data_IF_276409589511
#
_entry.id   IF_276409589511
#
_cell.length_a   1.000
_cell.length_b   1.000
_cell.length_c   1.000
_cell.angle_alpha   90.00
_cell.angle_beta   90.00
_cell.angle_gamma   90.00
#
_symmetry.space_group_name_H-M   'P 1'
#
loop_
_entity.id
_entity.type
_entity.pdbx_description
1 polymer ?
#
# COMPACT_ATOMS: atom_id res chain seq x y z
N UNK A 1 -4.17 31.31 -25.83
CA UNK A 1 -3.93 30.19 -25.64
C UNK A 1 -4.92 29.83 -24.82
N UNK A 2 -5.67 28.53 -25.26
CA UNK A 2 -6.88 28.22 -23.85
C UNK A 2 -5.91 26.87 -23.62
N UNK A 3 -5.73 26.76 -22.40
CA UNK A 3 -5.69 25.54 -21.55
C UNK A 3 -6.71 24.45 -22.62
N UNK A 4 -6.29 23.61 -22.07
CA UNK A 4 -7.20 22.19 -22.81
C UNK A 4 -7.99 21.99 -21.54
N UNK A 5 -9.24 21.13 -21.60
CA UNK A 5 -10.13 20.87 -20.55
C UNK A 5 -9.40 19.45 -20.10
N UNK A 6 -8.58 18.76 -20.15
CA UNK A 6 -7.47 17.87 -19.88
C UNK A 6 -6.73 18.47 -18.83
N UNK A 7 -5.86 19.50 -19.46
CA UNK A 7 -5.19 20.47 -18.30
C UNK A 7 -5.77 21.28 -16.98
N UNK A 8 -6.74 21.95 -17.44
CA UNK A 8 -8.13 22.13 -16.19
C UNK A 8 -8.38 20.72 -15.17
N UNK A 9 -8.54 19.65 -15.69
CA UNK A 9 -8.60 19.03 -14.74
C UNK A 9 -7.41 18.18 -14.46
N UNK A 10 -6.54 18.54 -14.60
CA UNK A 10 -5.13 18.32 -13.88
C UNK A 10 -4.64 18.97 -12.86
N UNK A 11 -4.36 20.39 -13.13
CA UNK A 11 -4.97 21.39 -12.20
C UNK A 11 -5.46 21.80 -10.98
N UNK A 12 -6.79 21.16 -10.94
CA UNK A 12 -7.48 20.92 -10.24
C UNK A 12 -7.53 19.95 -9.17
N UNK A 13 -6.91 18.56 -9.77
CA UNK A 13 -6.40 17.12 -9.55
C UNK A 13 -4.81 17.40 -8.74
N UNK A 14 -4.57 18.28 -8.50
CA UNK A 14 -3.18 18.51 -7.73
C UNK A 14 -3.01 18.19 -6.13
N UNK A 15 -2.41 17.82 -5.86
CA UNK A 15 -1.98 17.55 -4.02
C UNK A 15 -2.21 19.05 -3.81
N UNK A 16 -3.10 18.82 -2.66
CA UNK A 16 -2.80 20.22 -1.97
C UNK A 16 -1.13 21.24 -1.36
N UNK A 17 -1.54 22.66 -1.19
CA UNK A 17 -0.30 23.06 -1.07
C UNK A 17 0.81 22.42 0.24
N UNK A 18 -0.46 21.79 1.38
CA UNK A 18 -0.39 21.25 3.23
C UNK A 18 0.54 19.88 2.47
N UNK A 19 -0.58 19.17 1.52
CA UNK A 19 0.24 18.16 1.43
C UNK A 19 1.51 17.78 0.59
N UNK A 20 1.56 18.65 -0.66
CA UNK A 20 3.26 18.95 -0.95
C UNK A 20 4.15 19.17 0.03
N UNK A 21 4.04 19.82 1.22
CA UNK A 21 4.83 20.83 1.91
C UNK A 21 5.30 19.16 2.72
N UNK A 22 3.92 18.57 3.36
CA UNK A 22 4.59 17.43 4.03
C UNK A 22 5.02 16.10 3.18
N UNK A 23 4.66 15.42 2.40
CA UNK A 23 5.14 14.78 1.69
C UNK A 23 6.18 14.74 0.52
N UNK A 24 6.71 13.93 0.31
CA UNK A 24 7.64 14.10 -1.15
C UNK A 24 6.93 13.25 -2.51
N UNK A 25 6.57 14.34 -3.41
CA UNK A 25 6.18 13.46 -4.61
C UNK A 25 7.34 13.35 -5.56
N UNK A 26 7.22 12.37 -6.40
CA UNK A 26 8.14 12.07 -7.77
C UNK A 26 6.91 12.50 -8.50
N UNK A 27 7.58 13.05 -10.16
CA UNK A 27 6.64 12.78 -11.25
C UNK A 27 7.19 11.44 -11.62
N UNK A 28 6.25 10.63 -12.35
CA UNK A 28 5.97 9.77 -12.87
C UNK A 28 5.32 10.02 -14.29
N UNK A 29 5.92 10.06 -15.15
CA UNK A 29 5.06 10.58 -16.43
C UNK A 29 4.67 11.87 -16.18
N UNK A 30 3.47 12.21 -16.62
CA UNK A 30 2.64 13.40 -16.47
C UNK A 30 2.28 13.68 -14.75
N UNK A 31 2.13 12.76 -13.89
CA UNK A 31 1.31 12.28 -12.53
C UNK A 31 2.26 12.59 -11.51
N UNK A 32 2.14 13.36 -10.54
CA UNK A 32 2.64 13.59 -9.41
C UNK A 32 2.37 12.18 -8.59
N UNK A 33 2.96 11.34 -8.39
CA UNK A 33 2.69 10.14 -7.29
C UNK A 33 3.78 10.62 -5.78
N UNK A 34 3.16 10.33 -5.20
CA UNK A 34 3.71 10.04 -3.72
C UNK A 34 5.05 9.00 -3.72
N UNK A 35 6.20 9.37 -3.07
CA UNK A 35 7.45 8.78 -2.98
C UNK A 35 7.17 7.91 -1.80
N UNK A 36 6.56 6.44 -2.10
CA UNK A 36 6.50 5.54 -1.05
C UNK A 36 7.85 4.91 -0.58
N UNK A 37 7.94 4.46 0.82
CA UNK A 37 8.93 3.35 0.99
C UNK A 37 9.03 2.35 0.34
N UNK A 38 8.04 2.13 -0.20
CA UNK A 38 7.90 0.64 -1.28
C UNK A 38 9.12 1.37 -2.43
N UNK A 39 9.05 1.99 -3.06
CA UNK A 39 9.53 2.65 -4.07
C UNK A 39 10.96 3.03 -3.66
N UNK A 40 11.17 3.42 -2.36
CA UNK A 40 12.33 3.30 -1.61
C UNK A 40 13.45 2.54 -1.64
N UNK A 41 12.50 1.19 -0.78
CA UNK A 41 12.77 -0.30 -1.24
C UNK A 41 13.48 -0.79 -1.74
N UNK A 42 12.63 -0.87 -2.83
CA UNK A 42 13.06 -1.04 -4.35
C UNK A 42 14.22 -0.53 -4.69
N UNK A 43 14.23 0.73 -5.04
CA UNK A 43 15.69 1.37 -5.41
C UNK A 43 16.40 0.89 -4.84
N UNK A 44 16.53 0.88 -3.54
CA UNK A 44 17.68 -0.10 -2.27
C UNK A 44 18.24 -1.03 -2.90
N UNK A 45 17.09 -1.84 -3.38
CA UNK A 45 17.41 -3.51 -3.99
C UNK A 45 17.06 -4.21 -2.67
N UNK A 46 16.18 -3.80 -1.60
CA UNK A 46 15.69 -4.72 -0.53
C UNK A 46 14.61 -4.97 -0.61
N UNK A 47 14.03 -4.93 -1.67
CA UNK A 47 12.90 -5.72 -2.19
C UNK A 47 12.76 -6.07 -3.91
N UNK A 48 11.76 -6.50 -4.49
CA UNK A 48 11.89 -6.98 -6.07
C UNK A 48 10.58 -6.73 -6.41
N UNK A 49 10.05 -7.08 -7.95
CA UNK A 49 8.66 -6.77 -8.38
C UNK A 49 7.50 -7.87 -7.67
N UNK A 50 8.17 -8.93 -6.77
CA UNK A 50 6.49 -9.13 -6.38
C UNK A 50 6.71 -8.82 -5.17
N UNK A 51 7.32 -8.27 -4.48
CA UNK A 51 7.24 -7.57 -3.13
C UNK A 51 6.51 -5.91 -3.18
N UNK A 52 6.57 -5.50 -4.33
CA UNK A 52 5.77 -4.49 -5.03
C UNK A 52 4.43 -4.71 -5.03
N UNK A 53 4.30 -5.79 -6.05
CA UNK A 53 2.96 -6.63 -6.63
C UNK A 53 1.84 -6.64 -5.48
N UNK A 54 2.75 -7.77 -4.48
CA UNK A 54 2.14 -7.82 -3.34
C UNK A 54 1.74 -6.93 -2.37
N UNK A 55 2.63 -5.89 -2.59
CA UNK A 55 2.25 -4.20 -1.53
C UNK A 55 0.39 -3.63 -2.58
N UNK A 56 0.61 -3.49 -3.72
CA UNK A 56 -0.18 -2.87 -4.56
C UNK A 56 -1.49 -3.76 -4.20
N UNK A 57 -1.18 -5.15 -4.06
CA UNK A 57 -2.42 -6.28 -4.19
C UNK A 57 -2.93 -5.89 -2.93
N UNK A 58 -2.47 -5.51 -1.62
CA UNK A 58 -2.41 -5.88 -0.33
C UNK A 58 -3.43 -4.43 -0.38
N UNK A 59 -2.69 -3.42 -0.87
CA UNK A 59 -3.43 -1.92 -0.68
C UNK A 59 -4.84 -2.03 -1.00
N UNK A 60 -4.79 -2.68 -2.50
CA UNK A 60 -6.29 -2.59 -3.33
C UNK A 60 -7.60 -3.29 -2.28
N UNK A 61 -6.74 -4.68 -1.39
CA UNK A 61 -7.88 -5.36 -0.92
C UNK A 61 -8.43 -4.63 0.59
N UNK A 62 -7.35 -3.88 0.55
CA UNK A 62 -7.77 -2.63 2.33
C UNK A 62 -8.71 -1.87 1.51
N UNK A 63 -8.22 -0.77 0.39
CA UNK A 63 -9.27 -0.41 0.07
C UNK A 63 -10.95 -0.59 -0.51
N UNK A 64 -10.94 -2.03 -0.51
CA UNK A 64 -11.92 -2.22 -1.38
C UNK A 64 -12.93 -2.70 0.33
N UNK A 65 -12.05 -3.70 1.35
CA UNK A 65 -12.78 -3.75 2.65
C UNK A 65 -12.88 -2.88 3.12
N UNK A 66 -12.54 -1.82 3.42
CA UNK A 66 -12.53 -0.72 4.49
C UNK A 66 -13.22 0.38 4.07
N UNK A 67 -13.05 0.72 2.76
CA UNK A 67 -13.47 1.87 2.21
C UNK A 67 -14.43 1.68 0.89
N UNK A 68 -14.47 0.48 0.58
CA UNK A 68 -15.82 0.24 -0.93
C UNK A 68 -15.27 1.35 -1.83
N UNK A 69 -13.75 1.28 -1.87
CA UNK A 69 -13.43 1.89 -3.38
C UNK A 69 -12.13 0.48 -3.79
N UNK A 70 -13.00 0.40 -5.49
CA UNK A 70 -12.51 -0.24 -6.07
C UNK A 70 -11.62 0.86 -7.46
N UNK A 71 -10.50 0.31 -7.45
CA UNK A 71 -9.39 1.11 -8.32
C UNK A 71 -9.78 0.92 -9.79
N UNK A 72 -10.30 1.45 -10.92
CA UNK A 72 -10.35 0.62 -11.91
C UNK A 72 -8.45 0.90 -12.57
N UNK A 73 -8.54 -0.13 -12.40
CA UNK A 73 -6.88 -0.30 -13.80
C UNK A 73 -7.00 -1.02 -14.67
N UNK A 74 -7.29 0.24 -15.26
CA UNK A 74 -7.47 0.36 -17.38
C UNK A 74 -8.54 -0.56 -17.90
N UNK A 75 -8.71 -0.04 -19.39
CA UNK A 75 -9.43 -0.38 -20.18
C UNK A 75 -10.24 -2.32 -20.32
N UNK A 76 -9.58 -2.93 -19.06
CA UNK A 76 -9.98 -4.64 -19.06
C UNK A 76 -10.80 -5.09 -17.78
N UNK A 77 -11.73 -3.55 -17.84
CA UNK A 77 -12.26 -4.53 -16.70
C UNK A 77 -13.97 -4.79 -17.59
N UNK A 78 -14.01 -6.28 -17.42
CA UNK A 78 -15.10 -6.79 -18.22
C UNK A 78 -16.83 -6.55 -17.49
N UNK A 79 -17.26 -6.05 -18.20
CA UNK A 79 -18.60 -5.44 -17.75
C UNK A 79 -19.74 -5.82 -17.01
N UNK A 80 -19.22 -6.79 -16.13
CA UNK A 80 -20.02 -7.80 -14.93
C UNK A 80 -20.00 -6.94 -13.74
N UNK A 81 -21.23 -5.92 -13.64
CA UNK A 81 -21.75 -4.82 -12.37
C UNK A 81 -22.40 -5.98 -12.41
N UNK A 82 -21.68 -6.58 -11.24
CA UNK A 82 -22.23 -7.73 -9.86
C UNK A 82 -22.88 -6.62 -9.02
N UNK A 83 -24.16 -7.35 -8.46
CA UNK A 83 -25.16 -6.34 -7.84
C UNK A 83 -24.88 -6.39 -6.10
N UNK A 84 -25.10 -5.75 -5.37
CA UNK A 84 -24.97 -4.81 -4.28
C UNK A 84 -24.28 -6.58 -3.69
N UNK A 85 -24.94 -6.93 -3.43
CA UNK A 85 -24.74 -8.62 -2.93
C UNK A 85 -23.40 -9.48 -2.85
N UNK A 86 -23.48 -9.33 -4.35
CA UNK A 86 -22.03 -9.84 -5.10
C UNK A 86 -20.90 -9.17 -4.28
N UNK A 87 -20.57 -7.44 -4.63
CA UNK A 87 -19.59 -6.84 -4.11
C UNK A 87 -19.82 -6.44 -2.16
N UNK A 88 -20.62 -6.92 -1.51
CA UNK A 88 -20.44 -7.15 0.08
C UNK A 88 -20.26 -8.44 0.26
N UNK A 89 -20.62 -9.74 -0.46
CA UNK A 89 -19.79 -11.06 -0.31
C UNK A 89 -18.07 -10.71 -0.59
N UNK A 90 -17.73 -10.02 -2.16
CA UNK A 90 -16.31 -9.54 -2.26
C UNK A 90 -15.76 -8.81 -1.17
N UNK A 91 -16.21 -7.53 -0.69
CA UNK A 91 -16.03 -7.35 0.57
C UNK A 91 -15.73 -8.01 1.28
N UNK A 92 -16.32 -8.63 2.21
CA UNK A 92 -16.48 -9.51 3.42
C UNK A 92 -15.58 -10.86 3.06
N UNK A 93 -14.65 -11.21 1.95
CA UNK A 93 -13.97 -12.22 1.64
C UNK A 93 -12.35 -11.21 1.53
N UNK A 94 -12.43 -10.36 1.08
CA UNK A 94 -11.20 -9.16 1.53
C UNK A 94 -10.92 -9.15 3.14
N UNK A 95 -12.31 -8.38 3.66
CA UNK A 95 -11.86 -8.55 4.72
C UNK A 95 -11.64 -9.28 5.83
N UNK A 96 -11.81 -10.34 5.18
CA UNK A 96 -11.56 -11.81 6.01
C UNK A 96 -10.07 -11.95 5.74
N UNK A 97 -9.47 -12.16 4.59
CA UNK A 97 -8.61 -12.25 4.31
C UNK A 97 -7.44 -11.14 4.63
N UNK A 98 -7.12 -10.04 4.71
CA UNK A 98 -6.63 -9.22 5.51
C UNK A 98 -6.95 -9.72 7.31
N UNK A 99 -7.68 -9.84 7.68
CA UNK A 99 -7.91 -10.63 9.25
C UNK A 99 -6.59 -11.78 9.41
N UNK A 100 -7.02 -12.65 8.27
CA UNK A 100 -5.93 -13.78 8.31
C UNK A 100 -4.56 -13.47 8.51
N UNK A 101 -4.02 -12.68 7.65
CA UNK A 101 -2.59 -12.28 7.29
C UNK A 101 -2.07 -11.08 8.43
N UNK A 102 -3.38 -10.42 8.96
CA UNK A 102 -2.90 -9.71 10.49
C UNK A 102 -2.54 -11.36 11.49
N UNK A 103 -3.36 -11.95 11.56
CA UNK A 103 -3.25 -13.07 12.40
C UNK A 103 -1.75 -13.31 12.29
N UNK A 104 -1.52 -13.84 11.16
CA UNK A 104 -0.19 -14.71 10.93
C UNK A 104 1.06 -13.92 11.30
N UNK A 105 1.20 -12.24 10.47
CA UNK A 105 2.14 -11.61 10.89
C UNK A 105 2.29 -10.92 11.89
N UNK A 106 1.10 -11.04 12.50
CA UNK A 106 1.37 -10.17 13.91
C UNK A 106 1.76 -8.84 13.73
N UNK A 107 1.05 -8.21 15.39
CA UNK A 107 0.75 -6.66 15.18
C UNK A 107 2.14 -6.14 15.07
N UNK A 108 3.46 -6.38 15.08
CA UNK A 108 4.28 -5.74 14.81
C UNK A 108 4.74 -5.68 13.21
N UNK A 109 4.73 -6.89 12.75
CA UNK A 109 4.89 -6.78 11.10
C UNK A 109 3.43 -5.81 10.83
N UNK A 110 2.28 -6.45 10.67
CA UNK A 110 1.06 -6.13 10.41
C UNK A 110 1.36 -4.54 10.36
N UNK A 111 2.02 -3.93 11.67
CA UNK A 111 1.64 -2.25 12.16
C UNK A 111 2.47 -1.63 10.68
N UNK A 112 3.53 -2.00 10.13
CA UNK A 112 4.76 -1.93 9.62
C UNK A 112 3.95 -1.96 7.76
N UNK A 113 3.60 -2.47 7.30
CA UNK A 113 2.68 -2.41 6.13
C UNK A 113 1.60 -1.19 6.41
N UNK A 114 0.72 -1.32 7.31
CA UNK A 114 -0.49 0.00 6.97
C UNK A 114 0.43 1.00 7.41
N UNK A 115 1.60 1.16 8.34
CA UNK A 115 2.46 2.87 8.48
C UNK A 115 2.92 2.95 7.41
N UNK A 116 3.49 2.08 6.12
CA UNK A 116 4.17 2.35 5.11
C UNK A 116 2.20 2.73 3.83
N UNK A 117 1.64 1.57 3.80
CA UNK A 117 0.63 1.53 2.29
C UNK A 117 -0.45 2.36 2.88
N UNK A 118 -1.05 2.63 4.35
CA UNK A 118 -2.20 3.30 4.42
C UNK A 118 -1.69 4.80 4.63
N UNK A 119 -0.73 4.65 6.00
CA UNK A 119 -0.42 6.12 6.46
C UNK A 119 0.89 6.95 5.79
N UNK A 120 1.10 6.02 4.49
CA UNK A 120 2.28 6.73 3.44
C UNK A 120 3.49 7.44 4.52
N UNK A 121 3.94 6.89 6.10
CA UNK A 121 4.54 7.29 6.53
C UNK A 121 6.80 7.30 5.72
N UNK A 122 7.28 8.00 5.92
CA UNK A 122 8.66 8.37 5.56
C UNK A 122 9.30 7.37 6.69
N UNK A 123 10.78 6.74 6.74
CA UNK A 123 11.39 5.84 7.32
C UNK A 123 11.03 6.56 8.68
N UNK A 124 12.02 8.00 8.85
CA UNK A 124 12.44 8.58 10.00
C UNK A 124 10.80 8.90 10.90
N UNK A 125 10.23 9.08 10.58
CA UNK A 125 8.56 8.75 10.72
C UNK A 125 8.09 7.86 11.74
N UNK A 126 8.36 6.59 11.14
CA UNK A 126 8.14 5.68 11.36
C UNK A 126 8.88 4.89 12.50
N UNK A 127 10.65 5.24 12.02
CA UNK A 127 11.75 5.03 13.39
C UNK A 127 11.08 5.85 14.91
N UNK A 128 10.93 7.21 14.55
CA UNK A 128 10.16 7.75 15.86
C UNK A 128 9.11 7.43 16.74
N UNK A 129 8.39 6.53 16.24
CA UNK A 129 7.19 5.70 16.95
C UNK A 129 7.84 4.15 17.36
N UNK A 130 8.79 3.58 16.08
CA UNK A 130 9.32 2.16 16.72
C UNK A 130 10.15 2.39 17.53
N UNK A 131 11.21 3.21 17.96
CA UNK A 131 12.12 3.65 18.36
C UNK A 131 12.30 5.36 19.26
N UNK A 132 11.43 4.90 19.80
CA UNK A 132 11.20 6.43 20.46
C UNK A 132 12.85 6.94 21.51
N UNK A 133 13.48 5.87 22.06
CA UNK A 133 14.76 6.48 22.47
C UNK A 133 16.17 6.05 21.63
N UNK A 134 15.65 5.61 20.29
CA UNK A 134 16.98 5.03 19.54
C UNK A 134 17.96 6.20 18.86
N UNK A 135 18.73 5.96 18.90
CA UNK A 135 20.18 6.59 17.94
C UNK A 135 18.87 7.24 16.67
N UNK A 136 18.85 7.76 16.08
CA UNK A 136 17.95 8.27 14.46
C UNK A 136 18.44 7.51 13.60
N UNK A 137 19.84 7.28 13.45
CA UNK A 137 20.14 6.67 12.25
C UNK A 137 20.01 5.48 12.20
N UNK A 138 20.47 4.37 12.94
CA UNK A 138 19.98 3.44 13.62
C UNK A 138 18.72 2.88 13.42
N UNK A 139 18.17 3.62 14.26
CA UNK A 139 16.49 3.41 14.06
C UNK A 139 15.99 3.71 12.57
N UNK A 140 16.07 4.17 12.25
CA UNK A 140 15.72 4.36 10.29
C UNK A 140 16.16 3.47 9.79
N UNK A 141 17.52 2.53 9.59
CA UNK A 141 17.63 1.32 9.08
C UNK A 141 17.33 0.75 9.70
N UNK A 142 16.81 0.16 10.87
CA UNK A 142 16.44 -1.22 11.54
C UNK A 142 14.75 -0.72 11.53
N UNK A 143 14.18 0.38 10.62
CA UNK A 143 12.69 0.35 10.32
C UNK A 143 12.83 0.05 9.14
N UNK A 144 13.66 0.25 8.22
CA UNK A 144 13.68 -0.09 6.54
C UNK A 144 14.02 -1.69 6.34
N UNK A 145 14.73 -2.12 7.33
CA UNK A 145 14.61 -3.52 7.25
C UNK A 145 13.62 -3.88 7.62
N UNK A 146 13.26 -4.22 8.57
CA UNK A 146 11.95 -4.76 8.90
C UNK A 146 11.03 -4.34 7.62
N UNK A 147 10.40 -3.38 7.44
CA UNK A 147 9.69 -2.67 6.54
C UNK A 147 10.22 -3.57 5.38
N UNK A 148 10.92 -4.06 4.62
CA UNK A 148 11.54 -4.81 3.28
C UNK A 148 11.06 -6.28 3.96
N UNK A 149 11.29 -6.97 5.30
CA UNK A 149 11.03 -7.96 5.70
C UNK A 149 9.13 -8.13 5.83
N UNK A 150 8.37 -7.24 6.17
CA UNK A 150 6.86 -7.15 6.38
C UNK A 150 6.67 -6.85 4.54
N UNK A 151 7.40 -7.00 3.74
CA UNK A 151 6.35 -6.87 2.44
C UNK A 151 7.03 -8.11 1.54
N UNK A 152 8.25 -8.86 2.19
CA UNK A 152 8.55 -10.41 2.01
C UNK A 152 7.22 -11.35 2.38
N UNK A 153 7.27 -11.16 3.60
CA UNK A 153 6.07 -11.69 4.35
C UNK A 153 4.59 -11.66 3.54
N UNK A 154 4.27 -10.75 2.75
CA UNK A 154 3.20 -10.04 2.31
C UNK A 154 3.17 -10.86 1.28
N UNK A 155 4.63 -10.44 0.38
CA UNK A 155 4.65 -11.60 -1.06
C UNK A 155 4.51 -12.99 -0.65
N UNK A 156 5.09 -13.96 0.52
CA UNK A 156 4.88 -14.94 0.50
C UNK A 156 3.07 -15.67 0.83
N UNK A 157 2.54 -14.98 1.25
CA UNK A 157 1.20 -15.36 1.75
C UNK A 157 0.61 -14.91 0.42
N UNK A 158 0.53 -14.24 -0.44
CA UNK A 158 -0.12 -14.35 -1.43
C UNK A 158 0.13 -15.57 -2.74
N UNK A 159 1.87 -15.53 -2.88
CA UNK A 159 2.27 -16.64 -3.43
C UNK A 159 1.88 -17.99 -2.94
N UNK A 160 1.75 -18.18 -1.97
CA UNK A 160 1.48 -19.37 -1.25
C UNK A 160 0.26 -19.87 -1.12
N UNK A 161 -0.42 -20.17 -1.88
CA UNK A 161 -2.28 -21.00 -1.60
C UNK A 161 -2.24 -21.62 -0.61
N UNK A 162 -0.83 -22.50 0.02
CA UNK A 162 -1.35 -23.30 1.47
C UNK A 162 -1.52 -22.81 2.50
N UNK A 163 -0.58 -21.97 2.58
CA UNK A 163 -0.95 -20.87 3.46
C UNK A 163 -2.41 -20.15 3.87
N UNK A 164 -3.64 -19.57 2.50
CA UNK A 164 -4.61 -19.63 2.54
C UNK A 164 -5.54 -20.53 2.99
N UNK A 165 -5.00 -22.29 2.87
CA UNK A 165 -5.99 -23.33 3.15
C UNK A 165 -5.62 -23.55 4.19
N UNK A 166 -4.68 -23.72 5.04
CA UNK A 166 -4.34 -23.82 6.42
C UNK A 166 -5.57 -24.01 7.36
N UNK A 167 -6.20 -22.76 7.40
CA UNK A 167 -7.01 -22.21 8.11
C UNK A 167 -8.55 -22.45 7.88
N UNK A 168 -9.19 -23.15 6.24
CA UNK A 168 -10.17 -23.47 6.37
C UNK A 168 -10.50 -25.08 7.58
N UNK A 169 -10.31 -24.39 9.02
CA UNK A 169 -10.90 -25.51 9.99
C UNK A 169 -12.50 -25.03 10.34
#
# INVERSE_FOLDING_TARGET
MTKSEADRVREENMPTPERMRRHHFRKEGEALRLWSTVAWLYKAGDIGDDEVAAAQRWRAEYDYAERGVVEAQGERMATEKGDIHTWMLGRGKCAARLRQLHMLMGDSLHSRIEMMLIREMSFPDMARLIFPEGARAQARTKTAAQCALALEWLCEYYNNKSIAKIHKI
#
